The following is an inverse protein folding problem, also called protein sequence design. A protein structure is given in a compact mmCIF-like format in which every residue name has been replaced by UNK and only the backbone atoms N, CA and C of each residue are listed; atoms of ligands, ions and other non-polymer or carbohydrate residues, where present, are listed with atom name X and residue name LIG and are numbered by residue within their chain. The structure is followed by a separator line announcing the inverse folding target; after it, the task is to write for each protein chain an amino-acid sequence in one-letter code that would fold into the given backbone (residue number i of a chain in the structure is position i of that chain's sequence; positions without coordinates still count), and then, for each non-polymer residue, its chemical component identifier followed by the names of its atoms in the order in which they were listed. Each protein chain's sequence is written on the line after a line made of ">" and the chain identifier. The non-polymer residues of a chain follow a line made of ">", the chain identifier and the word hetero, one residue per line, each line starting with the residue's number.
data_IF_244606546609
#
_entry.id   IF_244606546609
#
_cell.length_a   1.000
_cell.length_b   1.000
_cell.length_c   1.000
_cell.angle_alpha   90.00
_cell.angle_beta   90.00
_cell.angle_gamma   90.00
#
_symmetry.space_group_name_H-M   'P 1'
#
loop_
_entity.id
_entity.type
_entity.pdbx_description
1 polymer ?
#
# COMPACT_ATOMS: atom_id res chain seq x y z
N UNK A 1 29.18 23.03 -5.80
CA UNK A 1 29.28 21.87 -4.57
C UNK A 1 28.36 22.42 -3.63
N UNK A 2 28.40 23.92 -2.97
CA UNK A 2 27.22 23.65 -1.55
C UNK A 2 25.71 23.48 -2.04
N UNK A 3 25.63 23.54 -2.96
CA UNK A 3 23.93 23.09 -3.13
C UNK A 3 23.68 21.67 -2.89
N UNK A 4 24.35 20.65 -3.41
CA UNK A 4 23.92 19.17 -3.14
C UNK A 4 24.27 18.47 -2.01
N UNK A 5 25.30 19.52 -1.29
CA UNK A 5 25.35 19.61 0.43
C UNK A 5 23.99 20.31 1.42
N UNK A 6 23.89 21.12 1.06
CA UNK A 6 22.45 22.09 1.47
C UNK A 6 21.11 21.07 1.00
N UNK A 7 21.24 20.27 0.27
CA UNK A 7 20.03 19.23 0.11
C UNK A 7 20.12 18.15 0.90
N UNK A 8 21.10 17.54 1.04
CA UNK A 8 21.44 16.40 2.28
C UNK A 8 21.30 16.69 2.97
N UNK A 9 21.86 18.18 3.91
CA UNK A 9 21.40 18.45 4.94
C UNK A 9 20.02 18.69 5.37
N UNK A 10 19.35 19.13 4.47
CA UNK A 10 18.16 19.38 4.66
C UNK A 10 17.15 18.13 4.56
N UNK A 11 17.36 17.10 3.79
CA UNK A 11 16.72 15.42 3.54
C UNK A 11 17.20 14.95 4.74
N UNK A 12 18.57 14.87 5.56
CA UNK A 12 18.86 14.49 7.29
C UNK A 12 17.82 14.62 8.36
N UNK A 13 17.65 16.75 7.92
CA UNK A 13 16.83 16.95 9.06
C UNK A 13 15.17 16.56 8.94
N UNK A 14 15.01 16.10 7.74
CA UNK A 14 13.49 15.57 7.12
C UNK A 14 13.39 14.19 7.96
N UNK A 15 14.47 13.89 7.93
CA UNK A 15 15.11 12.04 7.91
C UNK A 15 14.67 11.39 9.69
N UNK A 16 15.25 12.86 10.60
CA UNK A 16 15.36 12.42 12.00
C UNK A 16 13.97 12.51 12.46
N UNK A 17 13.96 11.46 13.81
CA UNK A 17 12.73 11.98 14.65
C UNK A 17 13.38 13.40 16.31
N UNK A 18 12.29 13.85 15.63
CA UNK A 18 12.17 15.10 16.30
C UNK A 18 12.85 15.13 18.06
N UNK A 19 13.03 13.89 18.71
CA UNK A 19 13.40 13.64 20.04
C UNK A 19 14.88 13.33 20.37
N UNK A 20 15.76 13.25 18.97
CA UNK A 20 17.28 13.26 19.52
C UNK A 20 17.76 14.34 18.67
N UNK A 21 18.96 15.07 18.96
CA UNK A 21 19.62 15.72 18.61
C UNK A 21 20.15 15.25 17.10
N UNK A 22 20.10 15.69 15.96
CA UNK A 22 20.97 14.98 15.07
C UNK A 22 22.28 15.58 14.83
N UNK A 23 22.74 16.47 15.56
CA UNK A 23 24.15 16.58 15.89
C UNK A 23 24.79 15.63 16.71
N UNK A 24 23.91 15.41 17.49
CA UNK A 24 24.49 14.15 18.78
C UNK A 24 24.84 12.89 17.92
N UNK A 25 23.70 12.74 17.10
CA UNK A 25 23.99 10.84 16.18
C UNK A 25 25.17 10.97 15.68
N UNK A 26 25.06 12.48 14.56
CA UNK A 26 26.24 12.61 13.47
C UNK A 26 27.81 12.45 13.96
N UNK A 27 27.33 13.23 15.50
CA UNK A 27 28.97 13.18 16.45
C UNK A 27 29.41 11.60 16.63
N UNK A 28 28.58 10.83 17.34
CA UNK A 28 28.71 9.34 17.75
C UNK A 28 28.64 8.46 16.32
N UNK A 29 27.97 8.91 15.35
CA UNK A 29 28.07 7.95 14.08
C UNK A 29 29.53 8.18 13.14
N UNK A 30 29.94 9.44 13.34
CA UNK A 30 31.65 10.13 12.47
C UNK A 30 32.25 10.12 13.07
N UNK A 31 32.44 9.94 14.87
CA UNK A 31 33.20 10.07 15.62
C UNK A 31 33.80 11.42 16.04
N UNK A 32 33.35 12.35 15.68
CA UNK A 32 33.96 13.65 15.17
C UNK A 32 33.48 14.69 16.40
N UNK A 33 34.02 15.60 17.07
CA UNK A 33 33.36 16.93 17.95
C UNK A 33 32.11 17.41 17.64
N UNK A 34 31.35 17.68 18.36
CA UNK A 34 29.69 18.18 18.14
C UNK A 34 30.38 19.77 17.03
N UNK A 35 31.63 20.44 17.54
CA UNK A 35 31.53 21.42 17.00
C UNK A 35 31.91 21.27 15.50
N UNK A 36 32.69 20.46 14.97
CA UNK A 36 33.01 19.48 13.63
C UNK A 36 31.43 19.52 13.31
N UNK A 37 30.34 18.65 13.66
CA UNK A 37 29.05 18.33 13.27
C UNK A 37 28.61 19.76 12.49
N UNK A 38 28.52 20.85 13.74
CA UNK A 38 27.84 21.51 13.65
C UNK A 38 28.64 22.85 12.51
N UNK A 39 29.92 22.57 12.06
CA UNK A 39 30.35 23.03 10.64
C UNK A 39 29.78 22.21 9.64
N UNK A 40 29.86 21.15 9.70
CA UNK A 40 29.31 20.53 8.30
C UNK A 40 28.08 20.76 7.82
N UNK A 41 27.16 20.84 9.22
CA UNK A 41 25.83 21.56 8.96
C UNK A 41 25.10 22.57 8.28
N UNK A 42 26.38 23.67 9.18
CA UNK A 42 26.21 25.04 8.18
C UNK A 42 26.71 25.07 7.22
N UNK A 43 27.42 24.26 6.27
CA UNK A 43 28.23 23.69 5.18
C UNK A 43 29.85 24.63 4.80
N UNK A 44 30.13 25.14 6.10
CA UNK A 44 31.45 25.65 6.50
C UNK A 44 32.69 24.74 6.48
N UNK A 45 32.39 23.44 5.98
CA UNK A 45 33.10 22.19 6.25
C UNK A 45 32.31 21.39 5.63
N UNK A 46 33.11 20.86 4.31
CA UNK A 46 32.20 19.94 3.17
C UNK A 46 32.60 18.47 4.61
N UNK A 47 31.22 17.71 4.14
CA UNK A 47 30.86 16.25 4.22
C UNK A 47 31.86 15.41 3.38
N UNK A 48 32.56 14.76 3.37
CA UNK A 48 33.40 13.60 2.39
C UNK A 48 32.66 12.56 1.99
N UNK A 49 32.59 11.87 0.77
CA UNK A 49 32.31 10.99 0.29
C UNK A 49 31.97 9.65 1.49
N UNK A 50 32.94 9.35 1.73
CA UNK A 50 32.55 8.81 3.08
C UNK A 50 32.11 8.73 4.38
N UNK A 51 32.06 9.87 5.16
CA UNK A 51 30.93 10.53 5.88
C UNK A 51 29.43 10.32 5.06
N UNK A 52 29.44 10.91 3.88
CA UNK A 52 27.74 10.88 3.32
C UNK A 52 27.58 9.47 3.42
N UNK A 53 28.44 8.34 2.95
CA UNK A 53 28.02 7.15 2.79
C UNK A 53 27.93 5.97 4.04
N UNK A 54 27.85 6.71 5.37
CA UNK A 54 27.82 6.41 6.83
C UNK A 54 26.77 6.74 6.82
N UNK A 55 26.55 7.92 6.93
CA UNK A 55 25.04 9.08 7.32
C UNK A 55 24.22 8.43 6.22
N UNK A 56 24.53 8.30 5.03
CA UNK A 56 22.97 7.26 3.99
C UNK A 56 22.34 6.28 4.79
N UNK A 57 23.89 5.46 5.08
CA UNK A 57 23.63 4.18 5.47
C UNK A 57 23.01 4.10 7.05
N UNK A 58 23.35 4.35 7.65
CA UNK A 58 22.69 4.77 9.04
C UNK A 58 21.35 5.27 9.02
N UNK A 59 20.78 6.50 8.73
CA UNK A 59 19.56 7.16 8.49
C UNK A 59 18.37 6.54 7.13
N UNK A 60 19.04 5.70 6.51
CA UNK A 60 18.53 4.44 5.33
C UNK A 60 18.45 5.56 4.31
N UNK A 61 19.13 6.16 3.91
CA UNK A 61 18.81 7.57 2.99
C UNK A 61 19.83 7.40 1.58
N UNK A 62 18.92 6.61 0.43
CA UNK A 62 19.72 6.44 -0.58
C UNK A 62 20.16 7.07 -0.92
N UNK A 63 21.36 6.80 -1.53
CA UNK A 63 22.70 7.55 -2.02
C UNK A 63 22.04 8.72 -3.84
N UNK A 64 21.32 8.21 -4.10
CA UNK A 64 20.54 8.83 -5.23
C UNK A 64 19.50 9.60 -5.09
N UNK A 65 19.59 9.92 -3.81
CA UNK A 65 18.51 10.98 -3.19
C UNK A 65 19.02 12.33 -2.96
N UNK A 66 20.25 12.10 -2.99
CA UNK A 66 21.16 13.01 -2.88
C UNK A 66 21.60 13.88 -4.49
N UNK A 67 21.27 13.44 -5.37
CA UNK A 67 21.72 13.28 -6.96
C UNK A 67 20.36 13.88 -7.42
N UNK A 68 19.57 15.26 -6.78
CA UNK A 68 18.70 15.79 -7.15
C UNK A 68 18.90 16.38 -8.70
N UNK A 69 19.95 15.68 -8.92
CA UNK A 69 20.22 16.23 -11.00
C UNK A 69 19.34 15.57 -11.56
N UNK A 70 18.58 15.77 -12.97
CA UNK A 70 18.22 15.99 -13.98
C UNK A 70 18.76 14.55 -13.99
N UNK A 71 18.54 13.22 -13.47
CA UNK A 71 18.43 12.32 -14.03
C UNK A 71 17.10 11.64 -14.37
N UNK A 72 16.62 10.90 -15.44
CA UNK A 72 15.74 10.22 -15.23
C UNK A 72 15.61 8.72 -14.23
N UNK A 73 16.65 8.62 -13.35
CA UNK A 73 16.34 7.57 -12.67
C UNK A 73 15.76 8.03 -11.11
N UNK A 74 15.09 6.97 -10.82
CA UNK A 74 14.12 6.99 -9.74
C UNK A 74 14.45 6.09 -8.50
N UNK A 75 15.17 6.00 -7.67
CA UNK A 75 15.13 5.01 -6.33
C UNK A 75 13.50 4.73 -5.91
N UNK A 76 13.82 3.30 -5.72
CA UNK A 76 12.53 2.60 -4.94
C UNK A 76 13.18 2.03 -3.61
N UNK A 77 12.41 2.29 -2.38
CA UNK A 77 12.60 1.11 -1.84
C UNK A 77 11.94 0.26 -1.86
N UNK A 78 12.32 -1.13 -2.07
CA UNK A 78 11.99 -2.66 -1.95
C UNK A 78 11.61 -3.12 -0.22
N UNK A 79 10.15 -3.83 0.43
CA UNK A 79 10.72 -4.52 1.48
C UNK A 79 10.62 -5.70 0.67
N UNK A 80 11.92 -6.30 1.58
CA UNK A 80 12.60 -8.02 1.25
C UNK A 80 11.37 -8.39 1.86
N UNK A 81 10.98 -9.65 1.33
CA UNK A 81 9.75 -10.03 2.13
C UNK A 81 10.13 -11.78 1.48
N UNK A 82 10.08 -12.94 3.01
CA UNK A 82 10.42 -14.06 2.55
C UNK A 82 9.33 -14.41 2.50
N UNK A 83 9.56 -16.26 2.69
CA UNK A 83 8.72 -17.13 3.10
C UNK A 83 8.31 -17.36 4.35
N UNK A 84 8.62 -16.63 5.43
CA UNK A 84 8.37 -16.76 6.62
C UNK A 84 7.31 -16.07 7.22
N UNK A 85 6.88 -16.41 8.23
CA UNK A 85 5.65 -15.67 9.01
C UNK A 85 6.41 -14.45 9.51
N UNK A 86 7.73 -14.08 9.89
CA UNK A 86 8.28 -12.83 10.50
C UNK A 86 7.78 -11.75 9.02
N UNK A 87 7.84 -12.40 8.34
CA UNK A 87 8.25 -11.35 7.10
C UNK A 87 6.73 -10.49 6.59
N UNK A 88 5.69 -11.23 6.93
CA UNK A 88 4.09 -10.68 6.57
C UNK A 88 3.94 -10.19 7.98
N UNK A 89 4.27 -10.17 9.18
CA UNK A 89 4.47 -9.34 10.46
C UNK A 89 5.09 -8.47 9.93
N UNK A 90 6.24 -8.28 9.66
CA UNK A 90 6.98 -7.16 9.02
C UNK A 90 6.58 -5.79 7.98
N UNK A 91 5.71 -7.03 7.32
CA UNK A 91 5.01 -6.07 6.03
C UNK A 91 3.78 -5.49 6.61
N UNK A 92 3.31 -5.69 7.41
CA UNK A 92 1.82 -4.84 7.93
C UNK A 92 2.64 -3.72 9.12
N UNK A 93 3.86 -4.13 9.61
CA UNK A 93 4.35 -3.22 10.33
C UNK A 93 4.97 -1.97 9.61
N UNK A 94 5.43 -2.14 8.14
CA UNK A 94 6.05 -1.11 7.38
C UNK A 94 4.73 -0.68 7.26
N UNK A 95 3.39 -1.14 6.62
CA UNK A 95 2.47 -0.52 5.95
C UNK A 95 1.69 0.59 7.44
N UNK A 96 1.24 -0.47 8.41
CA UNK A 96 1.02 0.39 9.62
C UNK A 96 1.89 1.57 10.04
N UNK A 97 3.01 1.62 9.99
CA UNK A 97 3.69 2.69 10.47
C UNK A 97 3.84 3.89 9.03
N UNK A 98 3.93 3.45 7.75
CA UNK A 98 3.51 4.34 6.48
C UNK A 98 2.66 4.99 6.90
N UNK A 99 1.41 4.36 6.93
CA UNK A 99 0.08 5.07 7.17
C UNK A 99 0.07 6.05 8.17
N UNK A 100 0.21 5.75 9.48
CA UNK A 100 0.93 7.01 10.67
C UNK A 100 1.63 7.80 10.47
N UNK A 101 2.85 7.70 9.66
CA UNK A 101 3.56 8.67 9.73
C UNK A 101 2.86 10.14 8.49
N UNK A 102 1.96 9.22 7.43
CA UNK A 102 1.04 10.17 6.67
C UNK A 102 0.21 10.95 7.48
N UNK A 103 -0.48 10.32 8.58
CA UNK A 103 -1.37 11.04 9.38
C UNK A 103 -0.71 12.17 10.43
N UNK A 104 0.47 12.24 10.80
CA UNK A 104 1.36 13.31 11.48
C UNK A 104 1.31 14.72 10.50
N UNK A 105 1.13 14.53 9.23
CA UNK A 105 0.76 15.62 8.40
C UNK A 105 -0.54 15.72 8.46
N UNK A 106 -0.61 17.72 8.24
CA UNK A 106 -2.23 18.41 8.15
C UNK A 106 -2.74 17.96 6.71
N UNK A 107 -3.88 17.87 6.10
CA UNK A 107 -4.56 17.52 4.43
C UNK A 107 -3.93 16.45 4.32
N UNK A 108 -3.45 14.99 4.84
CA UNK A 108 -3.33 14.28 4.43
C UNK A 108 -4.23 12.69 3.24
N UNK A 109 -3.97 12.43 2.29
CA UNK A 109 -4.78 12.07 1.46
C UNK A 109 -4.19 10.47 0.93
N UNK A 110 -4.81 9.73 0.96
CA UNK A 110 -4.76 8.60 0.60
C UNK A 110 -5.37 8.69 -1.24
N UNK A 111 -4.84 8.47 -1.94
CA UNK A 111 -5.18 8.11 -3.57
C UNK A 111 -4.61 6.46 -4.15
N UNK A 112 -5.84 5.92 -4.15
CA UNK A 112 -5.34 4.61 -4.79
C UNK A 112 -5.77 4.16 -6.03
N UNK A 113 -5.25 3.94 -7.31
CA UNK A 113 -5.38 3.00 -8.42
C UNK A 113 -5.13 1.61 -8.18
N UNK A 114 -6.21 1.38 -8.45
CA UNK A 114 -7.08 -0.06 -8.14
C UNK A 114 -6.68 -1.42 -9.22
N UNK A 115 -5.64 -1.93 -9.98
CA UNK A 115 -5.49 -3.20 -10.56
C UNK A 115 -5.91 -4.27 -10.12
N UNK A 116 -5.90 -4.41 -8.74
CA UNK A 116 -6.73 -5.46 -8.43
C UNK A 116 -6.86 -4.93 -7.06
N UNK A 117 -7.77 -5.72 -6.07
CA UNK A 117 -8.40 -5.33 -5.05
C UNK A 117 -7.29 -4.57 -3.92
N UNK A 118 -7.64 -3.14 -3.79
CA UNK A 118 -6.78 -2.07 -1.92
C UNK A 118 -6.30 -3.38 -1.51
N UNK A 119 -5.06 -3.60 -1.13
CA UNK A 119 -4.72 -4.49 0.12
C UNK A 119 -5.63 -4.08 1.28
N UNK A 120 -6.33 -2.75 1.63
CA UNK A 120 -6.98 -2.33 2.49
C UNK A 120 -8.25 -3.53 3.10
N UNK A 121 -8.77 -3.72 1.97
CA UNK A 121 -9.93 -4.62 2.04
C UNK A 121 -9.72 -6.18 2.72
N UNK A 122 -8.45 -6.59 2.48
CA UNK A 122 -8.38 -8.01 2.95
C UNK A 122 -8.76 -7.87 4.58
N UNK A 123 -8.10 -6.91 4.99
CA UNK A 123 -8.16 -6.70 6.35
C UNK A 123 -9.61 -6.33 7.00
N UNK A 124 -10.32 -6.77 6.46
CA UNK A 124 -12.04 -6.77 6.76
C UNK A 124 -12.31 -8.28 6.54
N UNK A 125 -12.21 -8.74 5.90
CA UNK A 125 -12.46 -10.00 5.26
C UNK A 125 -11.72 -11.46 5.34
N UNK A 126 -11.62 -12.01 6.23
CA UNK A 126 -10.37 -12.64 6.40
C UNK A 126 -10.30 -14.46 5.81
N UNK A 127 -11.46 -14.55 5.47
CA UNK A 127 -11.54 -15.97 4.16
C UNK A 127 -10.73 -15.54 2.88
N UNK A 128 -10.83 -14.81 2.26
CA UNK A 128 -10.29 -13.87 1.57
C UNK A 128 -8.82 -13.52 1.76
N UNK A 129 -8.51 -13.13 3.11
CA UNK A 129 -7.46 -13.03 3.51
C UNK A 129 -6.20 -14.09 3.75
N UNK A 130 -6.95 -14.91 4.32
CA UNK A 130 -6.33 -16.17 4.38
C UNK A 130 -5.78 -16.49 3.14
N UNK A 131 -6.93 -16.70 1.77
CA UNK A 131 -6.50 -17.17 0.63
C UNK A 131 -5.67 -16.05 -0.20
N UNK A 132 -5.53 -15.11 -0.02
CA UNK A 132 -4.17 -14.24 -0.63
C UNK A 132 -2.89 -14.33 -0.11
N UNK A 133 -3.09 -14.68 1.55
CA UNK A 133 -1.53 -14.93 2.39
C UNK A 133 -1.23 -16.37 1.64
N UNK A 134 -2.40 -17.60 1.64
CA UNK A 134 -1.79 -18.62 1.09
C UNK A 134 -0.89 -18.47 -0.39
N UNK A 135 -1.55 -18.24 -1.57
CA UNK A 135 -1.76 -17.66 -2.98
C UNK A 135 -0.47 -17.15 -3.15
N UNK A 136 -0.19 -16.13 -1.98
CA UNK A 136 1.05 -15.09 -2.13
C UNK A 136 2.25 -16.50 -1.79
N UNK A 137 2.16 -16.65 -0.38
CA UNK A 137 3.28 -17.37 -0.21
C UNK A 137 3.57 -18.51 -0.93
N UNK A 138 2.28 -19.27 -1.19
CA UNK A 138 2.70 -20.51 -2.31
C UNK A 138 2.85 -20.61 -3.73
N UNK A 139 2.36 -19.97 -4.09
CA UNK A 139 2.49 -19.09 -5.77
C UNK A 139 3.96 -18.15 -6.25
N UNK A 140 3.91 -17.17 -5.13
CA UNK A 140 4.99 -16.27 -5.79
C UNK A 140 6.23 -16.37 -4.73
N UNK A 141 6.27 -16.78 -3.18
CA UNK A 141 7.34 -16.86 -2.77
C UNK A 141 8.00 -18.54 -2.74
N UNK A 142 7.07 -19.70 -3.46
CA UNK A 142 6.97 -21.10 -3.32
C UNK A 142 7.64 -21.54 -1.93
N UNK A 143 6.80 -21.17 -0.90
CA UNK A 143 7.04 -21.50 0.74
C UNK A 143 6.75 -22.86 0.84
N UNK A 144 8.11 -23.77 1.21
CA UNK A 144 7.94 -25.32 1.08
C UNK A 144 7.21 -25.64 2.44
N UNK A 145 7.25 -24.90 3.24
CA UNK A 145 6.03 -25.18 4.53
C UNK A 145 4.77 -25.47 3.75
N UNK A 146 4.02 -24.80 2.88
CA UNK A 146 2.65 -24.87 2.11
C UNK A 146 2.48 -25.25 1.10
N UNK A 147 3.96 -26.68 0.22
CA UNK A 147 3.66 -27.66 -0.35
C UNK A 147 3.01 -28.75 0.14
N UNK A 148 1.92 -29.09 -1.24
CA UNK A 148 1.51 -30.39 -0.43
C UNK A 148 -0.37 -30.12 0.39
N UNK A 149 -0.12 -28.92 0.65
CA UNK A 149 -1.26 -28.55 1.60
C UNK A 149 -2.35 -27.94 1.11
N UNK A 150 -3.86 -27.91 1.28
CA UNK A 150 -4.70 -27.54 0.94
C UNK A 150 -5.07 -25.96 1.61
N UNK A 151 -5.94 -25.16 1.23
CA UNK A 151 -6.34 -23.88 2.18
C UNK A 151 -7.21 -24.10 3.41
N UNK A 152 -7.56 -25.28 3.66
CA UNK A 152 -8.49 -25.72 4.76
C UNK A 152 -7.49 -26.50 6.08
N UNK A 153 -5.78 -26.65 6.01
CA UNK A 153 -4.93 -26.67 6.55
C UNK A 153 -4.15 -25.60 7.04
N UNK A 154 -4.31 -24.71 6.61
CA UNK A 154 -3.35 -23.41 6.71
C UNK A 154 -4.76 -22.80 7.90
N UNK A 155 -3.66 -21.36 8.62
CA UNK A 155 -4.62 -20.66 10.01
C UNK A 155 -3.46 -19.34 9.45
N UNK A 156 -4.44 -18.21 9.82
CA UNK A 156 -3.61 -16.99 10.08
C UNK A 156 -2.92 -17.26 11.12
N UNK A 157 -1.97 -16.33 10.69
CA UNK A 157 -0.23 -16.35 11.55
C UNK A 157 -1.24 -15.68 13.23
N UNK A 158 -0.68 -15.80 13.87
CA UNK A 158 -1.78 -15.10 14.89
C UNK A 158 -0.78 -13.61 15.23
N UNK A 159 0.40 -13.56 14.91
CA UNK A 159 0.72 -12.12 13.94
C UNK A 159 -0.54 -11.07 13.25
N UNK A 160 -1.03 -11.99 12.56
CA UNK A 160 -2.15 -11.27 11.62
C UNK A 160 -2.78 -10.74 12.55
N UNK A 161 -3.57 -11.50 13.58
CA UNK A 161 -4.59 -11.02 14.26
C UNK A 161 -4.45 -9.88 15.10
N UNK A 162 -2.81 -9.51 16.04
CA UNK A 162 -2.39 -8.65 16.35
C UNK A 162 -2.32 -7.35 15.81
N UNK A 163 -1.66 -7.32 14.26
CA UNK A 163 -1.23 -6.18 13.25
C UNK A 163 -2.80 -5.59 12.82
N UNK A 164 -3.26 -6.24 11.86
CA UNK A 164 -4.47 -6.27 11.00
C UNK A 164 -5.14 -5.08 11.60
N UNK A 165 -5.71 -5.20 12.80
CA UNK A 165 -6.71 -4.19 13.26
C UNK A 165 -5.96 -3.31 13.34
N UNK A 166 -4.61 -2.52 14.00
CA UNK A 166 -4.13 -1.66 13.88
C UNK A 166 -3.81 -0.72 12.71
N UNK A 167 -3.42 -1.55 11.44
CA UNK A 167 -3.42 -1.14 9.99
C UNK A 167 -4.71 -0.71 9.50
N UNK A 168 -6.10 -1.39 9.97
CA UNK A 168 -7.46 -0.91 9.93
C UNK A 168 -8.07 -0.08 10.07
N UNK A 169 -7.24 0.01 11.71
CA UNK A 169 -7.75 1.02 12.33
C UNK A 169 -7.24 2.80 11.92
N UNK A 170 -6.34 2.54 11.55
CA UNK A 170 -5.42 4.01 10.27
C UNK A 170 -6.24 3.99 9.64
N UNK A 171 -6.10 2.97 8.63
CA UNK A 171 -6.79 3.23 7.05
C UNK A 171 -7.78 3.89 6.84
N UNK A 172 -9.18 3.56 8.26
CA UNK A 172 -9.86 4.44 8.42
C UNK A 172 -10.50 5.74 8.56
N UNK A 173 -9.03 6.19 9.23
CA UNK A 173 -9.19 7.44 9.58
C UNK A 173 -8.08 8.67 8.55
N UNK A 174 -7.76 7.75 7.33
CA UNK A 174 -7.09 8.13 6.27
C UNK A 174 -8.49 8.96 4.98
N UNK A 175 -8.74 10.28 4.90
CA UNK A 175 -8.78 10.46 3.72
C UNK A 175 -8.79 10.03 2.04
N UNK A 176 -9.73 9.15 1.28
CA UNK A 176 -9.56 8.47 0.37
C UNK A 176 -9.84 8.82 -0.84
N UNK A 177 -9.61 8.34 -2.16
CA UNK A 177 -10.11 8.16 -3.39
C UNK A 177 -9.68 6.88 -4.01
N UNK A 178 -10.54 6.09 -4.49
CA UNK A 178 -10.23 5.02 -4.82
C UNK A 178 -10.79 4.89 -6.59
N UNK A 179 -10.13 4.79 -7.38
CA UNK A 179 -9.98 4.49 -8.95
C UNK A 179 -9.89 3.20 -9.73
N UNK A 180 -11.16 2.80 -9.36
CA UNK A 180 -11.27 1.03 -9.76
C UNK A 180 -11.58 0.63 -11.03
N UNK A 181 -11.35 0.05 -11.91
CA UNK A 181 -12.11 -0.45 -13.11
C UNK A 181 -12.53 -2.16 -13.30
N UNK A 182 -13.67 -2.42 -14.17
CA UNK A 182 -14.22 -3.43 -14.42
C UNK A 182 -13.52 -4.75 -14.02
N UNK A 183 -12.34 -4.82 -13.95
CA UNK A 183 -10.80 -5.73 -14.02
C UNK A 183 -10.19 -5.94 -12.59
N UNK A 184 -10.91 -4.71 -12.08
CA UNK A 184 -9.95 -4.88 -10.06
C UNK A 184 -10.53 -6.30 -9.95
N UNK A 185 -11.63 -7.12 -9.93
CA UNK A 185 -11.63 -8.13 -9.09
C UNK A 185 -11.10 -9.10 -10.12
N UNK A 186 -10.88 -8.98 -11.49
CA UNK A 186 -10.61 -10.23 -12.19
C UNK A 186 -9.02 -10.95 -12.26
N UNK A 187 -8.18 -10.31 -11.23
CA UNK A 187 -7.15 -11.24 -10.71
C UNK A 187 -7.49 -11.98 -9.78
N UNK A 188 -8.26 -11.28 -8.69
CA UNK A 188 -8.41 -12.43 -7.36
C UNK A 188 -9.93 -13.37 -7.82
N UNK A 189 -10.04 -13.61 -9.06
CA UNK A 189 -11.66 -14.25 -9.37
C UNK A 189 -10.91 -15.34 -10.40
N UNK A 190 -9.87 -14.94 -11.03
CA UNK A 190 -9.13 -16.39 -11.78
C UNK A 190 -8.03 -17.04 -10.71
N UNK A 191 -7.50 -16.18 -9.78
CA UNK A 191 -6.69 -16.80 -8.60
C UNK A 191 -7.38 -17.78 -7.76
N UNK A 192 -8.93 -17.01 -7.61
CA UNK A 192 -9.79 -18.45 -6.94
C UNK A 192 -9.80 -19.26 -7.68
N UNK A 193 -10.44 -19.41 -8.93
CA UNK A 193 -10.58 -20.37 -9.54
C UNK A 193 -9.63 -21.10 -10.56
N UNK A 194 -8.01 -20.61 -10.27
CA UNK A 194 -7.42 -21.74 -10.61
C UNK A 194 -6.76 -22.46 -9.77
N UNK A 195 -7.14 -21.85 -8.16
CA UNK A 195 -6.80 -22.79 -7.09
C UNK A 195 -7.65 -23.80 -6.73
N UNK A 196 -8.65 -23.90 -7.08
CA UNK A 196 -10.13 -24.93 -7.47
C UNK A 196 -10.01 -25.80 -8.12
N UNK A 197 -9.67 -25.38 -9.58
CA UNK A 197 -9.09 -26.32 -10.73
C UNK A 197 -8.21 -27.42 -10.21
N UNK A 198 -7.26 -27.06 -9.80
CA UNK A 198 -6.13 -27.44 -9.29
C UNK A 198 -5.54 -28.24 -7.96
N UNK A 199 -7.23 -28.16 -7.51
CA UNK A 199 -7.48 -29.11 -6.35
C UNK A 199 -6.90 -28.45 -5.34
N UNK A 200 -6.60 -27.24 -4.80
CA UNK A 200 -6.48 -26.76 -3.13
C UNK A 200 -7.19 -26.45 -2.50
N UNK A 201 -8.51 -26.61 -2.68
CA UNK A 201 -9.63 -26.61 -2.30
C UNK A 201 -9.99 -28.40 -2.01
N UNK A 202 -10.48 -28.20 -0.44
CA UNK A 202 -11.04 -29.63 -0.23
C UNK A 202 -12.64 -29.53 0.09
N UNK A 203 -13.35 -28.43 0.08
CA UNK A 203 -15.01 -28.44 0.31
C UNK A 203 -14.92 -27.00 -0.57
N UNK A 204 -15.67 -27.16 -0.90
CA UNK A 204 -16.63 -26.05 -1.60
C UNK A 204 -17.26 -24.85 -1.21
N UNK A 205 -17.67 -25.01 -0.07
CA UNK A 205 -17.82 -24.04 1.66
C UNK A 205 -16.59 -22.81 1.52
N UNK A 206 -15.91 -23.75 1.37
CA UNK A 206 -14.16 -22.35 1.63
C UNK A 206 -14.27 -21.70 0.56
N UNK A 207 -14.90 -21.65 -0.51
CA UNK A 207 -14.62 -21.45 -1.79
C UNK A 207 -15.76 -20.16 -1.56
N UNK A 208 -16.86 -20.75 -1.80
CA UNK A 208 -18.14 -20.22 -1.09
C UNK A 208 -17.98 -18.61 -0.47
N UNK A 209 -17.59 -19.24 1.07
CA UNK A 209 -16.90 -18.13 1.82
C UNK A 209 -15.96 -17.45 1.34
N UNK A 210 -15.15 -17.30 0.35
CA UNK A 210 -14.15 -16.49 -0.05
C UNK A 210 -15.00 -15.85 -1.08
N UNK A 211 -15.85 -16.38 -1.84
CA UNK A 211 -17.01 -15.86 -2.90
C UNK A 211 -17.72 -14.71 -1.77
N UNK A 212 -18.00 -15.09 -0.72
CA UNK A 212 -19.12 -13.92 0.41
C UNK A 212 -17.95 -12.58 0.69
N UNK A 213 -16.89 -13.30 1.14
CA UNK A 213 -15.94 -11.76 1.34
C UNK A 213 -15.78 -11.09 -0.02
N UNK A 214 -15.76 -11.65 -1.24
CA UNK A 214 -15.82 -10.29 -2.33
C UNK A 214 -16.83 -9.81 -2.44
N UNK A 215 -18.21 -10.62 -2.02
CA UNK A 215 -19.66 -9.72 -2.07
C UNK A 215 -19.56 -8.58 -0.93
N UNK A 216 -19.08 -8.60 0.44
CA UNK A 216 -18.59 -8.14 1.23
C UNK A 216 -17.89 -6.70 1.05
N UNK A 217 -16.83 -6.90 0.27
CA UNK A 217 -16.24 -6.42 0.11
C UNK A 217 -16.78 -5.37 -1.49
N UNK A 218 -17.31 -5.40 -2.04
CA UNK A 218 -18.34 -5.08 -3.08
C UNK A 218 -19.45 -4.00 -2.37
N UNK A 219 -19.48 -4.71 -1.02
CA UNK A 219 -20.73 -4.24 -0.18
C UNK A 219 -20.45 -2.91 0.52
N UNK A 220 -19.25 -3.17 1.08
CA UNK A 220 -18.55 -1.78 1.79
C UNK A 220 -17.63 -0.95 0.81
N UNK A 221 -18.00 -1.19 -0.34
CA UNK A 221 -16.96 0.18 -1.82
C UNK A 221 -18.21 0.85 -1.63
N UNK A 222 -19.25 -0.22 -1.96
CA UNK A 222 -20.38 0.90 -2.48
C UNK A 222 -21.38 1.84 -1.47
N UNK A 223 -21.48 1.05 -0.25
CA UNK A 223 -21.54 2.13 0.89
C UNK A 223 -20.78 3.21 1.28
N UNK A 224 -19.55 2.78 1.24
CA UNK A 224 -18.31 4.09 1.29
C UNK A 224 -18.78 4.79 0.22
N UNK A 225 -19.09 4.94 -1.06
CA UNK A 225 -19.24 5.52 -2.28
C UNK A 225 -20.52 6.15 -2.29
N UNK A 226 -21.45 5.65 -1.53
CA UNK A 226 -22.78 6.12 -1.37
C UNK A 226 -23.17 7.27 -0.40
N UNK A 227 -22.07 7.25 0.52
CA UNK A 227 -22.22 8.13 1.63
C UNK A 227 -21.02 9.23 1.68
N UNK A 228 -20.19 9.08 0.70
CA UNK A 228 -18.66 10.07 0.64
C UNK A 228 -17.71 10.00 1.99
N UNK A 229 -18.36 8.54 2.93
CA UNK A 229 -17.52 8.19 3.98
C UNK A 229 -16.86 6.69 4.30
N UNK A 230 -15.69 6.94 5.20
CA UNK A 230 -15.23 5.38 4.98
C UNK A 230 -16.53 4.67 6.40
N UNK A 231 -16.43 3.42 5.86
CA UNK A 231 -17.32 2.34 6.61
C UNK A 231 -16.33 1.18 7.43
N UNK A 232 -16.91 1.00 8.27
CA UNK A 232 -16.31 -0.39 8.61
C UNK A 232 -17.28 -1.47 9.01
N UNK A 233 -17.11 -2.37 8.12
CA UNK A 233 -18.10 -3.24 8.06
C UNK A 233 -18.03 -4.25 9.32
N UNK A 234 -17.38 -4.44 9.84
CA UNK A 234 -17.20 -5.10 11.76
C UNK A 234 -18.05 -4.67 12.42
N UNK A 235 -17.87 -3.08 12.13
CA UNK A 235 -18.47 -2.60 13.22
C UNK A 235 -20.00 -1.83 13.00
N UNK A 236 -20.39 -1.91 11.67
CA UNK A 236 -21.72 -1.21 11.07
C UNK A 236 -21.74 -0.28 11.46
N UNK A 237 -20.38 0.69 10.81
CA UNK A 237 -19.96 2.38 11.56
C UNK A 237 -19.98 2.62 10.15
N UNK A 238 -20.09 4.06 10.14
CA UNK A 238 -19.53 5.16 9.07
C UNK A 238 -18.52 6.04 10.06
N UNK A 239 -17.21 6.65 9.46
CA UNK A 239 -16.34 7.31 10.04
C UNK A 239 -16.15 8.58 9.51
N UNK A 240 -16.57 9.97 9.96
CA UNK A 240 -16.66 11.17 9.51
C UNK A 240 -14.93 11.28 9.30
N UNK A 241 -15.14 10.79 7.79
CA UNK A 241 -13.72 10.71 6.96
C UNK A 241 -13.97 10.19 5.60
N UNK A 242 -13.66 11.47 4.97
CA UNK A 242 -13.59 11.53 3.35
C UNK A 242 -13.41 10.35 2.45
N UNK A 243 -14.39 10.24 1.86
CA UNK A 243 -14.39 9.04 0.21
C UNK A 243 -14.98 9.12 -0.48
N UNK A 244 -13.62 8.98 -1.27
CA UNK A 244 -14.10 9.28 -3.26
C UNK A 244 -14.10 8.17 -3.59
N UNK A 245 -14.92 7.44 -5.03
CA UNK A 245 -14.35 6.55 -5.92
C UNK A 245 -15.16 6.64 -7.10
N UNK A 246 -14.38 6.56 -8.20
CA UNK A 246 -14.43 6.51 -9.71
C UNK A 246 -14.60 5.50 -10.33
N UNK A 247 -15.15 4.75 -11.24
CA UNK A 247 -15.01 4.09 -12.26
C UNK A 247 -14.34 4.14 -13.37
N UNK A 248 -13.00 3.85 -14.09
CA UNK A 248 -12.54 4.48 -14.89
C UNK A 248 -12.45 2.73 -16.05
N UNK A 249 -12.47 3.68 -17.28
CA UNK A 249 -12.33 2.56 -18.69
C UNK A 249 -11.26 2.04 -18.93
N UNK A 250 -10.03 3.08 -18.33
CA UNK A 250 -8.66 3.27 -18.54
C UNK A 250 -8.23 1.66 -18.37
N UNK A 251 -6.52 1.14 -18.94
CA UNK A 251 -6.46 0.24 -17.75
C UNK A 251 -5.21 0.68 -16.80
N UNK A 252 -5.65 0.44 -15.84
CA UNK A 252 -4.83 0.02 -14.87
C UNK A 252 -3.56 -0.70 -14.66
N UNK A 253 -2.42 -0.09 -14.76
CA UNK A 253 -1.31 -1.63 -15.41
C UNK A 253 -0.88 -1.96 -13.79
N UNK A 254 -0.65 -1.60 -13.01
CA UNK A 254 -0.25 -2.35 -11.29
C UNK A 254 -1.40 -1.05 -10.47
N UNK A 255 -1.40 -2.07 -9.21
CA UNK A 255 -1.69 -1.16 -8.24
C UNK A 255 -0.87 -0.02 -7.49
N UNK A 256 -1.24 1.35 -8.22
CA UNK A 256 -0.31 2.52 -7.19
C UNK A 256 -1.06 3.16 -6.38
N UNK A 257 -0.70 3.28 -5.24
CA UNK A 257 -0.95 4.22 -4.06
C UNK A 257 -0.11 5.38 -4.02
N UNK A 258 -0.39 6.55 -3.46
CA UNK A 258 -0.28 7.84 -3.85
C UNK A 258 -0.83 8.36 -2.12
N UNK A 259 0.09 8.69 -1.29
CA UNK A 259 -0.17 9.16 -0.17
C UNK A 259 0.75 10.95 -0.11
N UNK A 260 -0.38 11.66 0.07
CA UNK A 260 -0.05 12.87 0.02
C UNK A 260 -0.65 13.76 1.43
N UNK A 261 -0.11 14.95 1.17
CA UNK A 261 -0.18 15.96 2.59
C UNK A 261 0.53 17.29 1.92
N UNK A 262 0.29 18.53 2.87
CA UNK A 262 0.88 19.70 2.27
C UNK A 262 2.22 19.71 2.12
N UNK A 263 3.22 18.76 2.84
CA UNK A 263 4.34 19.09 2.76
C UNK A 263 5.09 17.67 2.81
N UNK A 264 4.35 16.79 2.42
CA UNK A 264 5.14 15.25 2.07
C UNK A 264 3.94 14.30 0.90
N UNK A 265 5.15 13.59 0.60
CA UNK A 265 4.64 12.74 -0.74
C UNK A 265 5.43 11.64 -0.70
N UNK A 266 4.39 10.42 -1.42
CA UNK A 266 5.10 9.00 -1.23
C UNK A 266 4.44 8.46 -2.10
N UNK A 267 4.90 8.01 -3.37
CA UNK A 267 4.26 6.93 -4.15
C UNK A 267 4.88 5.27 -4.00
N UNK A 268 3.91 4.61 -3.83
CA UNK A 268 3.69 3.00 -3.81
C UNK A 268 3.73 2.59 -4.96
N UNK A 269 3.70 1.50 -5.74
CA UNK A 269 3.93 0.60 -7.17
C UNK A 269 3.83 -0.89 -6.80
N UNK A 270 3.15 -1.07 -7.29
CA UNK A 270 2.91 -2.46 -6.51
C UNK A 270 4.09 -3.26 -7.46
N UNK A 271 4.01 -4.30 -6.53
CA UNK A 271 5.35 -5.25 -7.25
C UNK A 271 5.30 -6.99 -6.65
N UNK A 272 5.46 -7.58 -7.42
CA UNK A 272 5.24 -8.91 -7.09
C UNK A 272 3.67 -9.13 -6.54
N UNK A 273 2.44 -9.12 -6.91
CA UNK A 273 1.19 -8.85 -6.15
C UNK A 273 1.14 -8.63 -5.18
N UNK A 274 1.54 -8.82 -4.15
CA UNK A 274 1.28 -8.24 -2.94
C UNK A 274 2.28 -7.09 -2.02
N UNK A 275 3.83 -6.87 -2.67
CA UNK A 275 4.28 -5.98 -2.32
C UNK A 275 4.46 -4.23 -3.16
N UNK A 276 5.20 -3.55 -2.95
CA UNK A 276 4.83 -2.42 -3.26
C UNK A 276 6.41 -1.87 -3.05
N UNK A 277 6.82 -1.03 -3.98
CA UNK A 277 8.15 -0.52 -4.11
C UNK A 277 7.58 1.21 -3.84
N UNK A 278 8.05 1.52 -2.92
CA UNK A 278 7.57 3.19 -2.27
C UNK A 278 9.15 3.75 -3.24
N UNK A 279 8.83 4.91 -3.34
CA UNK A 279 9.71 6.15 -3.43
C UNK A 279 8.66 7.42 -3.22
N UNK A 280 10.22 8.26 -2.29
CA UNK A 280 10.16 10.01 -1.84
C UNK A 280 10.74 10.91 -3.31
N UNK A 281 11.17 10.55 -4.42
CA UNK A 281 11.65 11.31 -5.06
C UNK A 281 10.22 11.95 -5.52
N UNK A 282 10.49 13.37 -5.63
CA UNK A 282 9.83 14.62 -5.34
C UNK A 282 9.54 14.64 -7.18
N UNK A 283 10.35 14.44 -8.15
CA UNK A 283 10.22 14.48 -9.71
C UNK A 283 8.69 13.18 -9.78
N UNK A 284 9.08 12.47 -9.33
CA UNK A 284 8.16 10.79 -9.99
C UNK A 284 6.92 11.46 -8.80
N UNK A 285 6.72 11.82 -7.64
CA UNK A 285 5.56 12.07 -7.01
C UNK A 285 4.97 13.21 -7.64
N UNK A 286 5.19 14.00 -8.45
CA UNK A 286 4.76 15.04 -9.27
C UNK A 286 4.06 14.84 -10.68
N UNK A 287 5.04 13.73 -11.39
CA UNK A 287 4.52 12.62 -12.13
C UNK A 287 3.37 11.61 -11.91
N UNK A 288 3.56 11.44 -10.92
CA UNK A 288 2.45 9.81 -10.82
C UNK A 288 1.14 10.98 -9.94
N UNK A 289 1.17 11.90 -9.07
CA UNK A 289 -0.29 12.65 -9.19
C UNK A 289 -0.76 13.17 -10.63
N UNK A 290 0.23 13.93 -11.38
CA UNK A 290 -0.28 13.96 -12.07
C UNK A 290 -0.99 12.88 -13.03
N UNK A 291 -0.18 12.43 -13.02
CA UNK A 291 -1.24 10.68 -13.74
C UNK A 291 -2.82 10.29 -13.05
N UNK A 292 -2.23 10.14 -11.77
CA UNK A 292 -3.62 10.13 -11.38
C UNK A 292 -4.79 11.04 -11.04
N UNK A 293 -4.20 12.36 -11.19
CA UNK A 293 -5.71 12.84 -11.33
C UNK A 293 -5.85 13.19 -13.01
N UNK A 294 -5.25 13.02 -13.98
CA UNK A 294 -5.30 12.78 -14.91
C UNK A 294 -6.43 11.54 -15.13
N UNK A 295 -6.22 10.45 -14.72
CA UNK A 295 -7.28 8.97 -14.36
C UNK A 295 -8.61 9.57 -14.35
N UNK A 296 -8.52 10.37 -12.89
CA UNK A 296 -9.41 10.77 -12.24
C UNK A 296 -10.69 11.72 -12.85
N UNK A 297 -10.01 12.54 -13.64
CA UNK A 297 -10.67 13.66 -14.61
C UNK A 297 -11.33 13.33 -15.84
N UNK A 298 -10.84 11.56 -16.05
CA UNK A 298 -11.44 10.99 -17.24
C UNK A 298 -12.39 10.03 -16.66
N UNK A 299 -12.32 9.44 -15.42
CA UNK A 299 -13.67 8.64 -14.48
C UNK A 299 -14.77 9.03 -14.37
N UNK A 300 -15.58 7.77 -14.69
CA UNK A 300 -16.95 8.19 -13.55
C UNK A 300 -16.93 8.42 -12.26
N UNK A 301 -17.57 9.81 -11.81
CA UNK A 301 -17.84 9.64 -10.70
C UNK A 301 -18.63 8.74 -9.98
N UNK A 302 -18.46 7.79 -8.97
CA UNK A 302 -19.06 6.86 -8.59
C UNK A 302 -19.94 7.34 -7.08
N UNK A 303 -19.55 8.26 -6.56
CA UNK A 303 -19.78 8.90 -5.11
C UNK A 303 -20.55 9.48 -5.03
N UNK A 304 -21.77 9.85 -3.94
CA UNK A 304 -22.47 10.50 -3.50
C UNK A 304 -23.82 10.47 -4.05
N UNK A 305 -24.09 11.97 -5.14
CA UNK A 305 -25.37 11.47 -5.83
C UNK A 305 -25.25 10.80 -7.30
N UNK A 306 -24.32 10.28 -7.60
CA UNK A 306 -23.94 9.17 -8.69
C UNK A 306 -24.65 7.80 -8.90
N UNK A 307 -25.71 7.60 -8.05
CA UNK A 307 -26.45 6.45 -7.90
C UNK A 307 -26.60 5.39 -9.00
N UNK A 308 -26.99 6.39 -9.93
CA UNK A 308 -27.39 5.29 -11.22
C UNK A 308 -25.81 4.60 -11.79
N UNK A 309 -24.90 5.41 -11.91
CA UNK A 309 -23.24 5.08 -12.41
C UNK A 309 -22.80 4.26 -11.31
N UNK A 310 -23.35 4.28 -9.95
CA UNK A 310 -22.39 3.74 -8.87
C UNK A 310 -22.71 1.68 -9.41
N UNK A 311 -24.41 1.96 -9.17
CA UNK A 311 -25.22 0.40 -9.80
C UNK A 311 -24.51 0.03 -11.05
N UNK A 312 -24.83 0.24 -11.88
CA UNK A 312 -24.46 -0.12 -12.90
C UNK A 312 -22.88 -0.88 -12.89
N UNK A 313 -21.94 0.10 -12.13
CA UNK A 313 -20.24 -0.61 -12.19
C UNK A 313 -20.50 -1.54 -11.14
N UNK A 314 -20.78 -1.75 -10.22
CA UNK A 314 -20.83 -2.80 -8.73
C UNK A 314 -21.60 -4.07 -9.49
N UNK A 315 -22.48 -3.89 -10.62
CA UNK A 315 -23.76 -5.26 -11.48
C UNK A 315 -22.57 -5.68 -12.16
N UNK A 316 -21.72 -4.86 -12.54
CA UNK A 316 -20.97 -6.01 -13.55
C UNK A 316 -19.90 -6.42 -12.98
N UNK A 317 -19.29 -6.12 -11.70
CA UNK A 317 -18.43 -6.92 -11.27
C UNK A 317 -18.69 -8.18 -10.27
N UNK A 318 -20.27 -7.81 -9.51
CA UNK A 318 -21.25 -9.00 -9.52
C UNK A 318 -21.15 -10.10 -10.35
N UNK A 319 -21.82 -9.88 -11.42
CA UNK A 319 -21.49 -10.34 -12.05
C UNK A 319 -20.55 -11.84 -12.41
N UNK A 320 -19.16 -10.87 -12.66
CA UNK A 320 -17.87 -12.14 -12.49
C UNK A 320 -18.15 -13.05 -11.08
N UNK A 321 -18.21 -11.96 -9.76
CA UNK A 321 -18.29 -13.20 -8.82
C UNK A 321 -19.64 -14.64 -8.78
N UNK A 322 -20.54 -14.16 -9.14
CA UNK A 322 -21.71 -14.94 -9.42
C UNK A 322 -21.48 -15.79 -10.41
N UNK A 323 -21.08 -15.78 -11.94
CA UNK A 323 -20.57 -16.32 -12.79
C UNK A 323 -19.46 -17.54 -12.35
N UNK A 324 -18.38 -17.16 -10.96
CA UNK A 324 -17.43 -18.33 -10.70
C UNK A 324 -18.67 -18.98 -9.69
N UNK A 325 -19.36 -18.37 -8.86
CA UNK A 325 -20.39 -18.85 -7.78
C UNK A 325 -20.98 -19.90 -8.29
N UNK A 326 -21.90 -19.80 -9.83
CA UNK A 326 -22.24 -20.95 -10.05
C UNK A 326 -21.59 -21.78 -10.97
N UNK A 327 -20.39 -21.96 -11.31
CA UNK A 327 -19.45 -22.68 -11.82
C UNK A 327 -19.13 -23.91 -10.72
N UNK A 328 -18.47 -23.38 -9.34
CA UNK A 328 -18.69 -23.89 -8.15
C UNK A 328 -19.88 -24.78 -7.74
N UNK A 329 -20.80 -24.09 -7.82
CA UNK A 329 -22.42 -25.07 -7.32
C UNK A 329 -22.53 -25.96 -7.83
N UNK A 330 -22.47 -26.03 -9.74
CA UNK A 330 -22.74 -26.94 -10.29
C UNK A 330 -21.55 -28.20 -10.76
N UNK A 331 -20.39 -27.84 -9.60
CA UNK A 331 -19.28 -28.84 -10.10
C UNK A 331 -19.78 -29.80 -9.19
#
# INVERSE_FOLDING_TARGET
>A
MEAIQVNFIELLKRSTATHISLAEELSELLKISLDSVYRRLRCETDITLSETFAICKHFNIPLEALAEINSNMVAFRINKLSNSAESFSQYLQVLHGDLNWMMKYPNHHLIYAAEDLPVFYHFFFPNLALFKMVYWNKSILNAESLQGKTIEEIQLPPTWLEEVPKVRDVFLKIPTTEIWNDDTLKSSIQQIKFYWEAGFFQKKETILAILEDLDGILAMATKQAAMGKKYNPIKDQYYDVEYSMYGCELMIGNNTVFLTSDTHQASYIGYNSFNFMRSNNRYFNESNEGWLRNMISKSTPLSLVAEKSRNQFFRAIYASIDKLRQQVLND
#
